data_IF_399587628501
#
_entry.id   IF_399587628501
#
_cell.length_a   1.000
_cell.length_b   1.000
_cell.length_c   1.000
_cell.angle_alpha   90.00
_cell.angle_beta   90.00
_cell.angle_gamma   90.00
#
_symmetry.space_group_name_H-M   'P 1'
#
loop_
_entity.id
_entity.type
_entity.pdbx_description
1 polymer ?
#
# COMPACT_ATOMS: atom_id res chain seq x y z
N UNK A 1 30.06 -21.11 -14.53
CA UNK A 1 28.41 -21.43 -13.91
C UNK A 1 28.30 -21.10 -12.72
N UNK A 2 27.35 -19.91 -12.35
CA UNK A 2 26.52 -19.82 -11.10
C UNK A 2 25.64 -20.24 -10.82
N UNK A 3 24.93 -21.14 -9.88
CA UNK A 3 23.91 -21.25 -9.63
C UNK A 3 23.08 -20.64 -9.19
N UNK A 4 21.68 -20.81 -9.65
CA UNK A 4 20.56 -19.75 -9.08
C UNK A 4 19.88 -20.65 -8.09
N UNK A 5 19.72 -20.12 -6.63
CA UNK A 5 18.87 -20.56 -5.87
C UNK A 5 18.10 -19.92 -5.51
N UNK A 6 16.64 -19.97 -6.11
CA UNK A 6 15.28 -18.91 -5.49
C UNK A 6 15.05 -19.51 -3.84
N UNK A 7 14.80 -18.51 -3.39
CA UNK A 7 14.13 -18.28 -2.41
C UNK A 7 12.77 -16.85 -2.27
N UNK A 8 11.70 -17.28 -1.50
CA UNK A 8 10.51 -16.54 -2.17
C UNK A 8 10.36 -15.27 -1.28
N UNK A 9 9.59 -14.42 -2.45
CA UNK A 9 9.14 -12.70 -1.02
C UNK A 9 8.46 -13.04 -0.02
N UNK A 10 9.02 -12.27 1.05
CA UNK A 10 8.42 -11.97 2.28
C UNK A 10 8.01 -10.75 1.89
N UNK A 11 6.44 -9.96 2.25
CA UNK A 11 5.72 -9.52 2.94
C UNK A 11 6.04 -9.01 4.26
N UNK A 12 6.41 -7.52 4.57
CA UNK A 12 6.18 -6.80 5.63
C UNK A 12 7.19 -7.44 7.63
N UNK A 13 8.42 -7.28 6.96
CA UNK A 13 9.59 -7.71 7.76
C UNK A 13 10.32 -6.99 7.67
N UNK A 14 10.96 -6.64 9.14
CA UNK A 14 12.32 -5.45 9.36
C UNK A 14 13.65 -6.72 8.27
N UNK A 15 13.76 -6.00 7.58
CA UNK A 15 15.57 -6.52 6.73
C UNK A 15 16.22 -6.43 7.58
N UNK A 16 17.31 -7.91 7.68
CA UNK A 16 18.06 -7.69 8.63
C UNK A 16 19.30 -7.17 8.66
N UNK A 17 20.24 -6.73 9.20
CA UNK A 17 21.08 -5.33 8.95
C UNK A 17 22.46 -5.91 8.37
N UNK A 18 22.43 -7.15 7.18
CA UNK A 18 23.95 -7.14 6.66
C UNK A 18 23.30 -7.85 5.31
N UNK A 19 23.32 -6.78 4.11
CA UNK A 19 23.36 -6.95 2.49
C UNK A 19 25.21 -6.78 2.15
N UNK A 20 25.77 -7.52 2.47
CA UNK A 20 26.99 -7.61 1.45
C UNK A 20 25.88 -6.89 -0.14
N UNK A 21 26.15 -5.47 -0.88
CA UNK A 21 25.73 -5.65 -2.01
C UNK A 21 26.59 -5.52 -2.66
N UNK A 22 26.70 -6.37 -3.74
CA UNK A 22 26.62 -6.29 -5.06
C UNK A 22 26.00 -5.19 -5.34
N UNK A 23 25.71 -4.16 -5.54
CA UNK A 23 24.84 -3.10 -5.66
C UNK A 23 23.87 -3.51 -6.53
N UNK A 24 22.60 -3.60 -6.16
CA UNK A 24 21.26 -4.26 -6.83
C UNK A 24 20.38 -3.31 -6.29
N UNK A 25 19.86 -1.84 -6.00
CA UNK A 25 18.91 -1.32 -5.53
C UNK A 25 17.75 -1.13 -6.23
N UNK A 26 16.87 -1.96 -5.45
CA UNK A 26 15.32 -2.44 -6.02
C UNK A 26 14.49 -2.30 -4.55
N UNK A 27 13.88 -0.83 -4.89
CA UNK A 27 12.30 -0.40 -4.89
C UNK A 27 11.73 0.42 -5.62
N UNK A 28 10.91 -0.36 -6.36
CA UNK A 28 9.48 0.67 -7.03
C UNK A 28 9.76 0.23 -8.38
N UNK A 29 10.39 -0.78 -9.23
CA UNK A 29 10.43 -1.02 -10.83
C UNK A 29 10.36 -2.63 -10.42
N UNK A 30 9.38 -2.86 -11.02
CA UNK A 30 9.70 -4.83 -12.12
C UNK A 30 10.67 -4.96 -13.15
N UNK A 31 10.98 -3.73 -13.56
CA UNK A 31 12.17 -4.17 -14.62
C UNK A 31 13.45 -3.83 -14.18
N UNK A 32 14.44 -4.64 -13.72
CA UNK A 32 16.05 -5.04 -14.03
C UNK A 32 16.30 -4.85 -15.21
N UNK A 33 16.24 -3.67 -15.75
CA UNK A 33 17.62 -3.20 -16.71
C UNK A 33 18.46 -3.20 -15.99
N UNK A 34 19.74 -3.63 -16.88
CA UNK A 34 21.09 -4.16 -16.19
C UNK A 34 21.76 -2.36 -16.87
N UNK A 35 21.03 -1.82 -17.04
CA UNK A 35 21.06 -0.24 -17.89
C UNK A 35 21.32 0.60 -17.21
N UNK A 36 20.38 0.78 -15.99
CA UNK A 36 19.91 1.51 -14.79
C UNK A 36 21.10 1.43 -13.22
N UNK A 37 21.79 0.41 -13.54
CA UNK A 37 23.15 0.01 -13.02
C UNK A 37 24.54 1.09 -13.06
N UNK A 38 24.62 2.01 -11.72
CA UNK A 38 25.81 2.83 -11.97
C UNK A 38 27.23 2.36 -11.68
N UNK A 39 27.93 2.32 -11.93
CA UNK A 39 29.65 2.51 -11.87
C UNK A 39 30.10 0.73 -12.14
N UNK A 40 29.15 0.01 -13.59
CA UNK A 40 29.00 -0.60 -13.62
C UNK A 40 30.57 -1.17 -14.41
N UNK A 41 31.33 -0.50 -14.75
CA UNK A 41 32.92 0.12 -15.07
C UNK A 41 33.75 0.14 -14.34
N UNK A 42 33.53 0.78 -13.31
CA UNK A 42 34.20 1.10 -12.42
C UNK A 42 34.65 0.48 -11.62
N UNK A 43 36.13 0.37 -10.86
CA UNK A 43 36.57 -0.21 -9.42
C UNK A 43 35.07 -0.66 -8.41
N UNK A 44 35.14 -2.02 -7.97
CA UNK A 44 34.58 -2.16 -7.17
C UNK A 44 34.39 -1.30 -5.29
N UNK A 45 33.51 -0.55 -5.18
CA UNK A 45 33.35 -0.36 -3.37
C UNK A 45 32.71 -0.85 -2.57
N UNK A 46 32.76 -0.66 -1.55
CA UNK A 46 31.63 -1.11 -0.29
C UNK A 46 30.80 -0.06 0.04
N UNK A 47 29.65 0.10 -0.11
CA UNK A 47 28.55 1.26 0.26
C UNK A 47 28.10 0.14 0.98
N UNK A 48 27.62 1.00 1.99
CA UNK A 48 26.36 0.90 3.45
C UNK A 48 25.21 1.71 3.35
N UNK A 49 24.05 1.22 3.07
CA UNK A 49 22.97 1.97 2.67
C UNK A 49 21.68 1.72 3.95
N UNK A 50 20.58 2.63 3.38
CA UNK A 50 19.34 2.62 3.98
C UNK A 50 18.39 3.51 3.15
N UNK A 51 17.40 2.91 2.74
CA UNK A 51 16.47 4.14 2.60
C UNK A 51 14.77 3.83 2.82
N UNK A 52 14.27 4.80 3.66
CA UNK A 52 12.97 5.25 4.45
C UNK A 52 11.78 5.87 3.50
N UNK A 53 10.53 5.43 3.38
CA UNK A 53 9.93 5.78 2.84
C UNK A 53 8.47 6.19 4.24
N UNK A 54 7.99 7.49 4.30
CA UNK A 54 7.20 7.75 5.02
C UNK A 54 6.07 8.47 4.00
N UNK A 55 4.53 8.59 4.57
CA UNK A 55 3.21 9.28 4.24
C UNK A 55 4.37 11.08 3.62
N UNK A 56 4.29 10.96 2.90
CA UNK A 56 4.94 12.53 1.64
C UNK A 56 6.25 12.72 2.22
N UNK A 57 6.91 11.78 2.57
CA UNK A 57 8.56 11.91 2.70
C UNK A 57 9.62 10.36 2.37
N UNK A 58 10.27 10.90 1.74
CA UNK A 58 11.77 10.05 1.54
C UNK A 58 12.94 10.15 1.88
N UNK A 59 13.96 9.40 1.93
CA UNK A 59 14.92 9.52 2.81
C UNK A 59 16.12 8.60 2.37
N UNK A 60 17.25 8.81 1.66
CA UNK A 60 18.30 7.50 1.54
C UNK A 60 19.63 8.00 2.19
N UNK A 61 20.23 7.19 3.17
CA UNK A 61 21.58 7.36 3.14
C UNK A 61 22.51 6.54 2.73
N UNK A 62 23.81 7.09 1.78
CA UNK A 62 24.75 5.69 2.05
C UNK A 62 26.01 6.47 2.71
N UNK A 63 26.75 5.41 2.67
CA UNK A 63 28.44 5.46 3.96
C UNK A 63 29.39 4.78 3.22
N UNK A 64 30.11 5.62 2.35
CA UNK A 64 31.42 4.40 1.68
C UNK A 64 33.10 5.08 3.16
N UNK A 65 33.21 3.80 3.10
CA UNK A 65 34.13 3.62 4.49
C UNK A 65 35.38 3.89 4.03
N UNK A 66 35.72 3.60 2.89
CA UNK A 66 37.21 3.58 2.16
C UNK A 66 37.19 5.09 1.91
N UNK A 67 36.21 5.89 1.32
CA UNK A 67 36.50 7.51 1.61
C UNK A 67 36.51 8.13 2.55
N UNK A 68 36.01 7.67 3.76
CA UNK A 68 35.60 8.54 4.72
C UNK A 68 34.55 9.10 3.69
N UNK A 69 32.97 8.80 3.61
CA UNK A 69 31.92 9.42 2.48
C UNK A 69 31.04 9.13 3.06
N UNK A 70 30.00 10.20 3.35
CA UNK A 70 28.68 10.02 2.98
C UNK A 70 28.04 10.75 2.91
N UNK A 71 26.86 10.44 2.41
CA UNK A 71 25.89 11.30 1.32
C UNK A 71 24.41 10.76 2.11
N UNK A 72 23.63 11.99 2.51
CA UNK A 72 22.41 11.76 2.91
C UNK A 72 21.19 12.85 1.91
N UNK A 73 20.05 12.21 1.60
CA UNK A 73 19.04 12.96 0.99
C UNK A 73 18.08 12.29 1.64
N UNK A 74 16.92 13.55 1.63
CA UNK A 74 16.01 14.08 1.85
C UNK A 74 15.02 14.56 1.08
N UNK A 75 13.59 14.30 1.05
CA UNK A 75 12.41 14.57 0.34
C UNK A 75 11.26 14.92 0.59
N UNK A 76 10.82 15.76 0.51
CA UNK A 76 9.42 15.70 1.09
C UNK A 76 8.18 15.32 0.09
N UNK A 77 8.22 14.86 -0.54
CA UNK A 77 7.67 13.92 -1.42
C UNK A 77 7.97 12.37 -1.76
N UNK A 78 6.48 12.12 -1.80
CA UNK A 78 7.22 10.38 -1.77
C UNK A 78 5.98 9.41 -2.16
N UNK A 79 5.95 9.75 -3.83
CA UNK A 79 4.49 9.17 -4.62
C UNK A 79 5.28 8.50 -6.03
N UNK A 80 6.23 9.33 -7.13
CA UNK A 80 6.03 8.66 -8.54
C UNK A 80 7.43 8.82 -8.62
N UNK A 81 8.35 7.65 -8.05
CA UNK A 81 9.97 7.34 -7.68
C UNK A 81 10.30 7.59 -6.35
N UNK A 82 11.45 7.17 -6.01
CA UNK A 82 12.49 7.38 -4.95
C UNK A 82 13.39 8.81 -5.27
N UNK A 83 12.66 9.75 -4.99
CA UNK A 83 13.51 11.59 -5.92
C UNK A 83 14.84 11.56 -4.63
N UNK A 84 14.81 10.72 -3.16
CA UNK A 84 15.74 10.97 -2.69
C UNK A 84 17.19 9.48 -2.80
N UNK A 85 16.88 8.27 -3.48
CA UNK A 85 17.50 7.42 -3.97
C UNK A 85 18.94 7.90 -4.69
N UNK A 86 17.87 8.45 -6.37
CA UNK A 86 17.96 8.94 -7.34
C UNK A 86 19.20 10.22 -7.42
N UNK A 87 18.61 11.07 -6.48
CA UNK A 87 19.95 11.95 -5.97
C UNK A 87 21.04 11.48 -4.91
N UNK A 88 21.25 10.98 -4.47
CA UNK A 88 22.15 10.23 -3.90
C UNK A 88 22.99 9.26 -5.34
N UNK A 89 22.02 8.75 -6.05
CA UNK A 89 23.09 7.87 -7.00
C UNK A 89 23.50 8.94 -7.69
N UNK A 90 22.77 9.87 -8.30
CA UNK A 90 23.27 10.96 -9.23
C UNK A 90 24.73 11.66 -8.96
N UNK A 91 24.45 12.28 -7.52
CA UNK A 91 25.85 12.41 -6.48
C UNK A 91 26.82 11.43 -6.86
N UNK A 92 26.99 10.38 -6.56
CA UNK A 92 27.51 9.27 -6.10
C UNK A 92 27.97 9.29 -8.13
N UNK A 93 27.50 9.07 -8.80
CA UNK A 93 28.21 9.40 -10.21
C UNK A 93 29.09 10.19 -10.75
N UNK A 94 28.74 11.50 -10.02
CA UNK A 94 29.95 12.52 -10.12
C UNK A 94 30.69 12.49 -9.46
N UNK A 95 30.76 11.86 -7.81
CA UNK A 95 31.73 12.26 -7.25
C UNK A 95 32.89 11.09 -6.94
N UNK A 96 32.29 10.30 -7.43
CA UNK A 96 33.45 8.66 -8.39
C UNK A 96 33.66 8.98 -9.39
N UNK A 97 33.34 9.45 -10.41
CA UNK A 97 33.69 9.45 -11.96
C UNK A 97 32.97 7.91 -12.42
N UNK A 98 31.88 7.42 -12.03
CA UNK A 98 31.23 6.15 -12.09
C UNK A 98 30.70 6.12 -13.47
N UNK A 99 31.61 4.87 -14.44
CA UNK A 99 30.95 4.69 -15.69
C UNK A 99 30.02 3.15 -16.04
N UNK A 100 29.20 3.35 -17.19
CA UNK A 100 28.83 4.28 -17.40
C UNK A 100 28.00 5.30 -16.88
N UNK A 101 27.84 6.69 -17.16
CA UNK A 101 26.93 7.69 -16.78
C UNK A 101 25.38 6.68 -17.07
N UNK A 102 24.68 6.52 -16.19
CA UNK A 102 23.30 6.72 -16.69
C UNK A 102 22.63 7.80 -15.70
N UNK A 103 21.78 7.97 -16.98
CA UNK A 103 20.42 8.67 -17.08
C UNK A 103 19.22 8.62 -15.90
N UNK A 104 19.53 8.50 -14.68
CA UNK A 104 18.65 8.72 -13.56
C UNK A 104 17.59 9.28 -13.48
N UNK A 105 17.13 10.20 -14.80
CA UNK A 105 16.02 11.01 -14.72
C UNK A 105 15.32 10.87 -15.62
N UNK A 106 15.34 10.33 -16.65
CA UNK A 106 15.15 9.43 -17.46
C UNK A 106 14.00 8.43 -16.93
N UNK A 107 14.90 7.53 -16.03
CA UNK A 107 14.56 6.33 -15.25
C UNK A 107 13.13 6.76 -14.13
N UNK A 108 13.30 7.81 -13.44
CA UNK A 108 12.58 8.20 -12.47
C UNK A 108 11.50 8.80 -13.45
N UNK A 109 10.83 9.77 -15.08
CA UNK A 109 10.10 10.29 -15.65
C UNK A 109 9.17 8.62 -15.90
N UNK A 110 10.28 7.46 -16.31
CA UNK A 110 9.09 6.52 -16.69
C UNK A 110 8.61 5.53 -15.46
N UNK A 111 9.17 5.86 -14.50
CA UNK A 111 8.84 5.54 -12.81
C UNK A 111 7.61 6.73 -12.73
N UNK A 112 7.53 7.28 -13.03
CA UNK A 112 5.89 8.21 -12.44
C UNK A 112 5.37 8.02 -13.71
N UNK A 113 5.80 8.01 -14.75
CA UNK A 113 4.18 7.38 -15.61
C UNK A 113 3.82 6.34 -15.46
N UNK A 114 4.75 5.01 -15.33
CA UNK A 114 4.00 4.07 -14.96
C UNK A 114 2.98 3.55 -13.41
N UNK A 115 3.53 4.97 -12.70
CA UNK A 115 2.72 5.36 -11.22
C UNK A 115 1.70 5.82 -11.68
N UNK A 116 1.20 6.81 -12.69
CA UNK A 116 -0.09 7.32 -12.78
C UNK A 116 -1.07 6.42 -13.59
N UNK A 117 -0.18 5.52 -14.93
CA UNK A 117 -1.15 4.25 -15.11
C UNK A 117 -1.35 3.39 -14.45
N UNK A 118 -0.53 3.42 -13.52
CA UNK A 118 -1.10 2.09 -12.43
C UNK A 118 -2.41 2.51 -11.71
N UNK A 119 -2.57 3.84 -11.33
CA UNK A 119 -3.72 4.65 -10.75
C UNK A 119 -4.80 4.35 -11.98
N UNK A 120 -4.74 4.79 -12.97
CA UNK A 120 -5.76 4.89 -13.65
C UNK A 120 -6.28 2.75 -14.06
N UNK A 121 -5.57 2.37 -14.28
CA UNK A 121 -5.35 1.01 -14.61
C UNK A 121 -6.10 0.44 -13.15
N UNK A 122 -6.08 0.62 -11.84
CA UNK A 122 -6.56 0.69 -10.49
C UNK A 122 -8.06 1.05 -10.78
N UNK A 123 -8.50 2.66 -11.33
CA UNK A 123 -9.48 2.63 -11.07
C UNK A 123 -10.18 2.24 -11.84
N UNK A 124 -9.66 1.81 -13.39
CA UNK A 124 -10.91 0.94 -14.46
C UNK A 124 -11.61 0.00 -13.59
N UNK A 125 -10.44 -0.85 -13.38
CA UNK A 125 -10.59 -2.41 -12.26
C UNK A 125 -11.67 -2.27 -11.58
N UNK A 126 -11.50 -1.30 -10.64
CA UNK A 126 -13.01 -0.49 -9.73
C UNK A 126 -14.12 -0.54 -9.89
N UNK A 127 -14.01 0.57 -10.98
CA UNK A 127 -15.19 0.72 -12.08
C UNK A 127 -15.76 -0.52 -12.37
N UNK A 128 -14.84 -1.96 -13.29
CA UNK A 128 -15.90 -3.02 -13.67
C UNK A 128 -16.25 -3.71 -12.72
N UNK A 129 -15.60 -3.41 -11.69
CA UNK A 129 -16.75 -4.62 -10.44
C UNK A 129 -17.29 -3.53 -9.71
N UNK A 130 -17.97 -2.48 -10.31
CA UNK A 130 -18.61 -1.77 -9.25
C UNK A 130 -20.55 -1.56 -10.43
N UNK A 131 -21.22 -2.30 -8.69
CA UNK A 131 -22.67 -2.65 -9.61
C UNK A 131 -23.10 -2.61 -8.27
N UNK A 132 -23.73 -1.05 -8.69
CA UNK A 132 -24.86 -0.25 -6.85
C UNK A 132 -26.34 -0.37 -7.06
N UNK A 133 -26.97 -1.43 -8.65
CA UNK A 133 -28.04 -2.22 -8.56
C UNK A 133 -28.32 -3.23 -7.71
N UNK A 134 -27.16 -3.93 -7.53
CA UNK A 134 -26.94 -4.99 -7.07
C UNK A 134 -26.85 -4.80 -5.04
N UNK A 135 -26.42 -3.48 -5.25
CA UNK A 135 -26.02 -2.75 -3.30
C UNK A 135 -27.92 -3.43 -2.80
N UNK A 136 -27.61 -3.45 -1.33
CA UNK A 136 -29.00 -4.36 -0.61
C UNK A 136 -28.93 -3.68 0.84
N UNK A 137 -28.09 -3.39 1.38
CA UNK A 137 -27.42 -2.60 2.13
C UNK A 137 -28.77 -1.54 2.96
N UNK A 138 -29.06 -1.52 4.19
CA UNK A 138 -29.45 -0.09 4.83
C UNK A 138 -28.66 0.39 5.48
N UNK A 139 -28.22 1.90 5.98
CA UNK A 139 -27.46 2.79 6.43
C UNK A 139 -26.86 1.78 7.72
N UNK A 140 -28.27 2.27 8.15
CA UNK A 140 -28.81 1.59 10.07
C UNK A 140 -27.77 0.26 10.39
N UNK A 141 -27.87 -0.70 9.36
CA UNK A 141 -27.67 -1.99 9.39
C UNK A 141 -25.50 -2.27 9.34
N UNK A 142 -24.96 -1.11 8.78
CA UNK A 142 -23.98 -1.19 9.17
C UNK A 142 -23.12 0.14 9.88
N UNK A 143 -23.48 1.16 10.57
CA UNK A 143 -23.22 1.79 11.75
C UNK A 143 -22.96 1.06 12.53
N UNK A 144 -21.66 1.46 12.96
CA UNK A 144 -21.23 0.64 14.41
C UNK A 144 -19.61 0.84 14.19
N UNK A 145 -19.27 0.02 15.75
CA UNK A 145 -17.56 -0.19 15.97
C UNK A 145 -17.21 -1.61 15.28
N UNK A 146 -16.37 -1.64 14.69
CA UNK A 146 -15.45 -2.74 14.07
C UNK A 146 -14.35 -3.27 14.73
N UNK A 147 -13.76 -4.30 15.26
CA UNK A 147 -12.94 -4.63 15.74
C UNK A 147 -12.04 -6.06 15.19
N UNK A 148 -11.19 -5.63 15.04
CA UNK A 148 -9.87 -6.73 13.83
C UNK A 148 -8.67 -6.37 14.33
N UNK A 149 -7.47 -7.44 13.53
CA UNK A 149 -6.02 -7.27 14.13
C UNK A 149 -5.81 -7.16 15.54
N UNK A 150 -6.24 -7.80 16.47
CA UNK A 150 -6.39 -7.43 18.38
C UNK A 150 -6.77 -6.64 18.81
N UNK A 151 -6.33 -5.34 18.46
CA UNK A 151 -7.12 -4.43 19.41
C UNK A 151 -7.36 -3.07 18.16
N UNK A 152 -6.96 -3.60 17.14
CA UNK A 152 -7.69 -2.29 15.95
C UNK A 152 -8.96 -1.72 15.80
N UNK A 153 -9.40 -0.88 15.39
CA UNK A 153 -10.90 -0.27 15.52
C UNK A 153 -11.21 0.53 14.04
N UNK A 154 -12.67 -0.13 13.28
CA UNK A 154 -12.99 0.41 12.05
C UNK A 154 -14.27 1.34 12.55
N UNK A 155 -14.41 2.32 12.85
CA UNK A 155 -15.97 2.98 12.99
C UNK A 155 -16.66 3.18 11.45
N UNK A 156 -17.80 2.74 11.86
CA UNK A 156 -18.94 3.43 10.36
C UNK A 156 -19.75 3.96 10.59
N UNK A 157 -19.82 5.11 10.51
CA UNK A 157 -20.77 6.34 10.79
C UNK A 157 -21.62 6.85 10.13
N UNK A 158 -22.74 7.77 10.32
CA UNK A 158 -23.63 8.28 9.12
C UNK A 158 -22.42 9.47 8.85
N UNK A 159 -23.43 9.87 7.83
CA UNK A 159 -22.95 11.20 6.77
C UNK A 159 -23.62 11.46 5.92
N UNK A 160 -23.76 13.10 5.46
CA UNK A 160 -24.52 13.49 4.65
C UNK A 160 -23.51 13.51 3.29
N UNK A 161 -22.11 13.62 2.98
CA UNK A 161 -21.68 13.75 2.28
C UNK A 161 -21.68 12.33 0.94
N UNK A 162 -22.08 11.47 1.49
CA UNK A 162 -22.12 10.52 0.44
C UNK A 162 -23.26 9.58 0.20
N UNK A 163 -23.08 9.19 -1.07
CA UNK A 163 -24.80 8.26 -1.36
C UNK A 163 -24.83 7.02 -0.75
N UNK A 164 -24.52 6.60 0.09
CA UNK A 164 -24.60 5.64 1.03
C UNK A 164 -25.19 6.05 2.15
N UNK A 165 -25.23 7.43 2.77
CA UNK A 165 -24.98 8.07 3.86
C UNK A 165 -24.08 7.33 5.01
N UNK A 166 -23.14 7.20 4.49
CA UNK A 166 -22.27 6.47 5.81
C UNK A 166 -20.48 7.29 5.02
N UNK A 167 -19.50 6.78 6.17
CA UNK A 167 -18.32 7.12 6.31
C UNK A 167 -17.58 6.05 6.85
N UNK A 168 -15.95 5.60 6.82
CA UNK A 168 -15.54 4.99 7.87
C UNK A 168 -14.36 6.26 8.14
N UNK A 169 -14.08 5.22 9.39
CA UNK A 169 -13.32 6.20 10.03
C UNK A 169 -11.97 5.30 10.94
N UNK A 170 -10.96 5.66 11.07
CA UNK A 170 -9.84 4.50 11.18
C UNK A 170 -9.25 4.64 12.53
N UNK A 171 -9.25 3.69 13.17
CA UNK A 171 -8.67 4.07 14.70
C UNK A 171 -9.55 5.26 16.02
N UNK A 172 -11.04 5.19 15.15
CA UNK A 172 -11.66 6.09 16.12
C UNK A 172 -10.89 7.53 15.72
N UNK A 173 -9.53 8.15 14.88
CA UNK A 173 -9.48 9.08 14.34
C UNK A 173 -9.91 9.99 13.68
N UNK A 174 -11.22 10.90 14.09
CA UNK A 174 -11.91 11.41 12.87
C UNK A 174 -11.09 12.41 11.75
N UNK A 175 -9.91 12.63 12.09
CA UNK A 175 -8.79 12.86 10.85
C UNK A 175 -8.48 11.96 10.20
N UNK A 176 -9.06 10.75 10.12
CA UNK A 176 -8.86 9.45 9.18
C UNK A 176 -10.00 9.49 8.51
N UNK A 177 -10.89 10.11 8.56
CA UNK A 177 -12.32 10.24 7.81
C UNK A 177 -12.54 9.95 6.12
N UNK A 178 -12.68 8.69 5.12
CA UNK A 178 -13.45 8.69 4.27
C UNK A 178 -14.63 8.23 4.29
N UNK A 179 -15.35 9.06 2.88
CA UNK A 179 -16.53 9.08 2.42
C UNK A 179 -17.16 7.32 1.98
N UNK A 180 -18.42 6.72 2.20
CA UNK A 180 -17.96 5.42 1.63
C UNK A 180 -19.39 5.56 0.74
N UNK A 181 -19.14 4.80 -0.73
CA UNK A 181 -20.10 4.72 -1.90
C UNK A 181 -20.43 3.72 -1.73
N UNK A 182 -21.34 3.65 -2.42
CA UNK A 182 -22.22 2.21 -2.58
C UNK A 182 -21.61 1.80 -3.99
N UNK A 183 -20.73 0.50 -3.73
CA UNK A 183 -19.39 -0.24 -4.74
C UNK A 183 -21.06 -1.67 -5.05
N UNK A 184 -21.15 -2.55 -4.44
CA UNK A 184 -21.63 -3.85 -4.86
C UNK A 184 -22.40 -4.49 -3.99
N UNK A 185 -22.85 -5.44 -4.00
CA UNK A 185 -23.83 -6.29 -3.19
C UNK A 185 -22.92 -6.30 -1.60
N UNK A 186 -23.68 -5.95 -0.33
CA UNK A 186 -23.22 -6.34 0.86
C UNK A 186 -21.93 -5.24 1.15
N UNK A 187 -21.44 -4.49 -0.13
CA UNK A 187 -20.22 -3.58 -0.41
C UNK A 187 -20.11 -2.03 -0.36
N UNK A 188 -19.40 -1.19 0.31
CA UNK A 188 -18.99 0.21 0.12
C UNK A 188 -17.40 -0.02 -0.28
N UNK A 189 -16.83 1.34 -0.58
CA UNK A 189 -16.29 1.65 -1.05
C UNK A 189 -15.73 3.13 -0.32
N UNK A 190 -14.48 3.49 -0.43
CA UNK A 190 -14.04 4.69 0.18
C UNK A 190 -12.31 5.22 -0.91
N UNK A 191 -12.53 4.28 -1.71
CA UNK A 191 -11.29 4.17 -2.61
C UNK A 191 -11.23 5.72 -3.55
N UNK A 192 -10.61 6.62 -2.98
CA UNK A 192 -10.42 7.99 -3.99
C UNK A 192 -9.92 7.86 -5.39
N UNK A 193 -11.19 8.73 -6.71
CA UNK A 193 -10.69 8.67 -7.54
C UNK A 193 -9.84 9.37 -8.25
N UNK A 194 -9.68 10.14 -7.40
CA UNK A 194 -8.74 11.33 -7.69
C UNK A 194 -7.23 10.89 -7.67
N UNK A 195 -6.33 11.01 -7.81
CA UNK A 195 -4.68 10.50 -7.75
C UNK A 195 -4.30 11.75 -6.76
N UNK A 196 -4.95 13.01 -6.94
CA UNK A 196 -4.36 14.02 -6.17
C UNK A 196 -4.37 13.69 -4.52
N UNK A 197 -5.85 13.15 -4.45
CA UNK A 197 -6.63 13.02 -3.01
C UNK A 197 -6.03 11.84 -2.60
N UNK A 198 -5.47 10.54 -3.45
CA UNK A 198 -4.69 9.44 -2.65
C UNK A 198 -3.41 10.12 -2.40
N UNK A 199 -3.02 11.26 -2.69
CA UNK A 199 -1.49 11.39 -2.22
C UNK A 199 -1.89 12.71 -0.72
N UNK A 200 -2.88 13.52 -1.07
CA UNK A 200 -3.18 14.10 0.18
C UNK A 200 -3.85 13.75 1.34
N UNK A 201 -4.38 12.02 0.99
CA UNK A 201 -4.47 11.39 2.29
C UNK A 201 -3.30 10.34 2.58
N UNK A 202 -2.38 10.85 1.22
CA UNK A 202 -1.13 9.49 1.67
C UNK A 202 -1.43 7.97 1.66
N UNK A 203 -2.01 7.72 0.77
CA UNK A 203 -2.44 6.60 0.61
C UNK A 203 -1.61 5.55 -0.42
N UNK A 204 -0.33 5.75 -0.08
CA UNK A 204 1.15 5.26 -1.46
C UNK A 204 1.04 3.87 -1.62
N UNK A 205 0.94 2.81 -0.75
CA UNK A 205 0.55 1.51 -1.01
C UNK A 205 -0.86 1.19 -1.00
N UNK A 206 -1.59 1.98 -2.20
CA UNK A 206 -2.71 1.39 -2.18
C UNK A 206 -3.01 1.33 -3.65
N UNK A 207 -2.31 0.61 -4.20
CA UNK A 207 -1.97 -0.26 -5.75
C UNK A 207 -2.86 -1.17 -6.01
N UNK A 208 -3.89 -1.43 -5.77
CA UNK A 208 -4.64 -2.49 -5.90
C UNK A 208 -6.44 -2.12 -5.14
N UNK A 209 -7.76 -1.95 -6.02
CA UNK A 209 -8.94 -1.32 -5.87
C UNK A 209 -9.60 -2.03 -4.71
N UNK A 210 -8.77 -3.14 -4.10
CA UNK A 210 -9.76 -4.16 -3.65
C UNK A 210 -9.53 -3.45 -1.96
N UNK A 211 -8.10 -2.53 -1.76
CA UNK A 211 -8.02 -2.03 -0.38
C UNK A 211 -9.12 -0.77 -0.43
N UNK A 212 -9.61 -0.23 -1.18
CA UNK A 212 -10.76 0.72 -1.12
C UNK A 212 -11.82 0.35 -0.98
N UNK A 213 -12.06 -1.14 -0.71
CA UNK A 213 -13.48 -1.67 -0.21
C UNK A 213 -13.84 -2.52 0.51
N UNK A 214 -14.76 -2.52 1.66
CA UNK A 214 -15.45 -3.34 2.60
C UNK A 214 -16.40 -4.19 2.13
N UNK A 215 -16.63 -5.13 2.40
CA UNK A 215 -17.65 -6.10 2.34
C UNK A 215 -18.18 -7.06 3.28
N UNK A 216 -19.28 -6.34 3.73
CA UNK A 216 -20.04 -6.69 4.91
C UNK A 216 -20.19 -7.99 5.10
N UNK A 217 -20.41 -8.75 6.19
CA UNK A 217 -20.75 -10.05 6.32
C UNK A 217 -21.83 -10.15 7.32
N UNK A 218 -22.99 -10.83 6.64
CA UNK A 218 -24.04 -11.03 7.53
C UNK A 218 -23.95 -12.34 8.17
N UNK A 219 -24.71 -13.05 9.27
CA UNK A 219 -24.59 -14.35 9.62
C UNK A 219 -25.02 -14.96 9.06
N UNK A 220 -26.43 -15.36 8.25
CA UNK A 220 -26.15 -16.24 7.41
C UNK A 220 -26.53 -15.62 5.68
N UNK A 221 -25.66 -15.55 5.07
CA UNK A 221 -25.25 -15.26 3.57
C UNK A 221 -26.45 -15.74 2.63
N UNK A 222 -26.90 -16.55 3.01
CA UNK A 222 -28.00 -16.81 2.17
C UNK A 222 -29.39 -16.13 2.23
N UNK A 223 -29.64 -15.59 3.36
CA UNK A 223 -30.44 -13.89 3.68
C UNK A 223 -30.31 -13.10 3.86
N UNK A 224 -30.42 -12.63 2.80
CA UNK A 224 -30.16 -10.74 2.34
C UNK A 224 -30.66 -10.41 3.74
N UNK A 225 -31.66 -10.52 4.38
CA UNK A 225 -32.35 -9.66 5.84
C UNK A 225 -31.53 -10.26 7.33
N UNK A 226 -30.29 -11.22 6.90
CA UNK A 226 -29.44 -11.75 8.06
C UNK A 226 -28.83 -10.43 8.83
N UNK A 227 -28.60 -10.28 9.85
CA UNK A 227 -27.53 -9.14 10.90
C UNK A 227 -26.47 -9.19 10.34
N UNK A 228 -25.66 -8.26 10.00
CA UNK A 228 -24.59 -7.51 9.64
C UNK A 228 -23.98 -8.01 11.05
N UNK A 229 -22.67 -9.20 10.96
CA UNK A 229 -22.02 -9.35 12.09
C UNK A 229 -20.68 -8.91 12.14
N UNK A 230 -19.99 -8.23 10.84
CA UNK A 230 -18.80 -7.55 10.61
C UNK A 230 -18.67 -7.04 8.99
N UNK A 231 -16.93 -7.23 8.82
CA UNK A 231 -17.16 -6.30 7.81
C UNK A 231 -15.70 -7.36 7.34
N UNK A 232 -15.43 -8.02 6.36
CA UNK A 232 -14.24 -7.95 5.34
C UNK A 232 -13.35 -7.19 4.64
N UNK A 233 -12.08 -6.83 5.14
CA UNK A 233 -10.52 -5.92 4.22
C UNK A 233 -9.33 -6.38 4.36
N UNK A 234 -9.15 -6.22 3.49
CA UNK A 234 -7.60 -6.45 2.82
C UNK A 234 -6.85 -5.02 2.60
N UNK A 235 -5.33 -5.33 2.86
CA UNK A 235 -4.63 -3.97 2.85
C UNK A 235 -3.66 -3.92 1.72
N UNK A 236 -3.68 -5.29 0.83
CA UNK A 236 -2.66 -5.64 -0.11
C UNK A 236 -3.51 -6.81 -1.00
N UNK A 237 -3.10 -6.59 -2.38
CA UNK A 237 -3.96 -7.58 -3.06
C UNK A 237 -3.66 -9.11 -3.25
N UNK A 238 -2.11 -9.50 -2.30
CA UNK A 238 -1.39 -10.36 -1.81
C UNK A 238 -2.06 -10.98 -0.68
N UNK A 239 -2.79 -10.29 0.13
CA UNK A 239 -3.38 -10.66 1.53
C UNK A 239 -4.88 -11.45 1.53
N UNK A 240 -5.12 -12.05 2.48
CA UNK A 240 -6.45 -12.71 3.02
C UNK A 240 -6.99 -11.40 3.15
N UNK A 241 -8.46 -11.03 3.10
CA UNK A 241 -9.22 -10.86 3.82
C UNK A 241 -9.19 -10.82 5.09
N UNK A 242 -9.24 -9.83 6.00
CA UNK A 242 -9.38 -10.33 7.78
C UNK A 242 -10.98 -9.58 8.08
N UNK A 243 -11.61 -10.62 8.83
CA UNK A 243 -12.80 -10.20 9.18
C UNK A 243 -12.67 -9.55 10.62
N UNK A 244 -13.33 -8.32 10.38
CA UNK A 244 -13.48 -7.54 11.49
C UNK A 244 -14.64 -7.14 12.26
N UNK A 245 -14.95 -7.87 13.44
CA UNK A 245 -16.73 -8.37 14.08
C UNK A 245 -17.09 -6.71 14.58
N UNK A 246 -18.66 -7.04 14.45
CA UNK A 246 -19.23 -5.82 14.96
C UNK A 246 -18.81 -5.80 16.23
N UNK A 247 -18.76 -5.05 16.83
CA UNK A 247 -18.79 -4.43 18.52
C UNK A 247 -20.43 -5.08 18.63
N UNK A 248 -20.61 -5.55 20.00
CA UNK A 248 -21.79 -5.86 20.31
C UNK A 248 -22.30 -7.70 19.91
N UNK A 249 -22.17 -8.00 18.51
CA UNK A 249 -22.27 -9.43 18.36
C UNK A 249 -21.50 -10.32 18.96
N UNK A 250 -22.62 -11.36 19.61
CA UNK A 250 -21.90 -12.33 20.09
C UNK A 250 -22.54 -13.53 19.30
N UNK A 251 -20.73 -14.31 18.82
CA UNK A 251 -21.69 -15.67 17.88
C UNK A 251 -22.49 -16.35 18.45
N UNK A 252 -23.33 -16.71 18.16
CA UNK A 252 -23.90 -18.10 18.61
C UNK A 252 -23.64 -19.44 18.56
N UNK A 253 -21.72 -19.61 19.25
CA UNK A 253 -21.72 -21.07 19.22
C UNK A 253 -22.91 -22.05 20.09
N UNK A 254 -23.18 -22.76 18.75
CA UNK A 254 -24.37 -23.63 18.99
C UNK A 254 -23.69 -25.19 20.05
N UNK A 255 -23.27 -24.94 20.84
CA UNK A 255 -23.35 -25.48 21.93
C UNK A 255 -24.01 -26.92 21.68
N UNK A 256 -23.12 -27.78 21.14
CA UNK A 256 -23.92 -29.05 21.59
C UNK A 256 -24.00 -29.49 23.18
N UNK A 257 -24.46 -29.39 23.22
CA UNK A 257 -24.55 -30.09 24.80
C UNK A 257 -24.61 -31.77 24.45
N UNK A 258 -23.44 -32.50 25.11
CA UNK A 258 -23.21 -33.64 25.36
C UNK A 258 -23.70 -33.73 26.65
N UNK A 259 -24.94 -34.40 26.72
CA UNK A 259 -25.16 -35.55 27.67
C UNK A 259 -24.90 -37.08 27.24
#
# INVERSE_FOLDING_TARGET
MASITRQPICSAGFAPPYQQLLCRFSHITPIRQNEYIIGRKSPPQVLYGHSGCTNGSVATMYVIPQSGFTVVALSNAADAGDASNSTVQILLQAIYDLGPEVDLILSLKESREMKLKQHEDMINDWEKHRDVGKYNCKAEELVGTYHGLGASIIDIKESNKSDSGLAVVFGSQNASRCELDKFNQDSLSFLPIDHKEVLERAMIDWDCWTVGVFRFVREDETQPDSPVVGLRWKWDQYEDSTLWVKQGFRPQYGGSSNQ
#
